data_IF_174441381825
#
_entry.id   IF_174441381825
#
_cell.length_a   1.000
_cell.length_b   1.000
_cell.length_c   1.000
_cell.angle_alpha   90.00
_cell.angle_beta   90.00
_cell.angle_gamma   90.00
#
_symmetry.space_group_name_H-M   'P 1'
#
loop_
_entity.id
_entity.type
_entity.pdbx_description
1 polymer ?
#
# COMPACT_ATOMS: atom_id res chain seq x y z
N UNK A 1 13.80 -3.27 8.60
CA UNK A 1 12.23 -3.79 7.84
C UNK A 1 11.63 -4.98 8.35
N UNK A 2 9.88 -4.95 9.22
CA UNK A 2 9.63 -6.39 9.33
C UNK A 2 9.32 -6.53 8.30
N UNK A 3 8.97 -7.76 7.71
CA UNK A 3 8.29 -8.97 6.83
C UNK A 3 7.88 -10.47 7.16
N UNK A 4 7.08 -10.02 6.41
CA UNK A 4 6.88 -12.14 6.30
C UNK A 4 6.82 -12.55 4.86
N UNK A 5 7.43 -13.65 5.06
CA UNK A 5 7.23 -14.19 4.00
C UNK A 5 6.81 -15.79 4.19
N UNK A 6 6.04 -16.77 2.84
CA UNK A 6 5.55 -17.68 3.34
C UNK A 6 5.42 -18.31 1.41
N UNK A 7 5.32 -19.55 1.75
CA UNK A 7 5.65 -20.63 0.24
C UNK A 7 6.53 -20.56 -0.34
N UNK A 8 7.35 -21.07 -1.74
CA UNK A 8 8.24 -21.28 -2.15
C UNK A 8 8.07 -21.55 -3.47
N UNK A 9 8.69 -20.76 -4.64
CA UNK A 9 8.51 -20.07 -5.96
C UNK A 9 9.12 -19.20 -6.61
N UNK A 10 9.19 -18.94 -7.37
CA UNK A 10 9.13 -17.53 -7.74
C UNK A 10 9.15 -16.25 -6.91
N UNK A 11 9.54 -15.12 -6.54
CA UNK A 11 9.25 -14.32 -5.40
C UNK A 11 8.07 -13.16 -5.96
N UNK A 12 6.86 -13.00 -5.34
CA UNK A 12 6.18 -11.82 -5.25
C UNK A 12 6.51 -10.97 -4.08
N UNK A 13 6.59 -9.77 -4.04
CA UNK A 13 6.85 -8.77 -3.39
C UNK A 13 5.25 -7.48 -3.06
N UNK A 14 4.64 -7.75 -2.10
CA UNK A 14 3.80 -6.92 -1.87
C UNK A 14 3.80 -5.80 -1.42
N UNK A 15 3.54 -4.65 -1.66
CA UNK A 15 3.81 -3.50 -1.27
C UNK A 15 2.73 -2.46 -0.74
N UNK A 16 2.22 -2.38 0.80
CA UNK A 16 0.94 -1.94 1.10
C UNK A 16 1.03 -0.58 0.90
N UNK A 17 -0.48 -0.18 0.79
CA UNK A 17 -0.68 2.02 0.61
C UNK A 17 -0.08 2.37 2.00
N UNK A 18 -1.22 3.84 1.55
CA UNK A 18 -0.30 4.72 2.20
C UNK A 18 -0.92 4.04 4.11
N UNK A 19 -0.49 4.43 5.15
CA UNK A 19 -0.85 3.83 6.28
C UNK A 19 -1.04 2.52 6.90
N UNK A 20 -0.70 1.74 6.09
CA UNK A 20 -0.94 -0.10 6.22
C UNK A 20 0.61 -0.82 6.43
N UNK A 21 0.06 -1.62 6.55
CA UNK A 21 1.32 -2.99 7.34
C UNK A 21 1.07 -3.88 6.13
N UNK A 22 2.23 -4.85 5.78
CA UNK A 22 2.34 -6.35 5.02
C UNK A 22 1.67 -6.96 5.50
N UNK A 23 0.54 -7.10 6.55
CA UNK A 23 -0.44 -7.87 7.07
C UNK A 23 -2.02 -8.02 6.36
N UNK A 24 -2.11 -6.55 5.56
CA UNK A 24 -3.22 -6.27 4.62
C UNK A 24 -3.08 -7.39 3.51
N UNK A 25 -1.47 -7.97 2.85
CA UNK A 25 -1.54 -8.67 1.82
C UNK A 25 -1.64 -10.41 2.27
N UNK A 26 -1.80 -10.65 3.34
CA UNK A 26 -1.13 -12.21 4.02
C UNK A 26 -2.97 -12.86 3.43
N UNK A 27 -3.82 -12.47 3.56
CA UNK A 27 -4.82 -12.82 2.50
C UNK A 27 -4.57 -13.36 1.74
N UNK A 28 -3.96 -12.56 0.15
CA UNK A 28 -3.45 -12.89 -1.14
C UNK A 28 -3.08 -14.07 -1.29
N UNK A 29 -2.10 -14.09 -0.10
CA UNK A 29 -0.71 -15.71 -0.42
C UNK A 29 -1.49 -16.85 -0.62
N UNK A 30 -2.69 -17.20 -0.21
CA UNK A 30 -3.79 -18.42 -0.04
C UNK A 30 -3.61 -18.69 -1.87
N UNK A 31 -4.18 -17.84 -2.68
CA UNK A 31 -3.90 -17.67 -4.25
C UNK A 31 -3.17 -17.77 -4.53
N UNK A 32 -1.64 -17.36 -3.96
CA UNK A 32 -0.36 -17.63 -4.68
C UNK A 32 0.11 -18.46 -4.07
N UNK A 33 0.07 -19.58 -3.61
CA UNK A 33 0.84 -20.62 -2.82
C UNK A 33 2.31 -21.16 -3.80
N UNK A 34 1.99 -21.16 -4.98
CA UNK A 34 3.18 -21.48 -6.10
C UNK A 34 4.00 -20.33 -6.19
N UNK A 35 3.96 -19.77 -5.13
CA UNK A 35 4.67 -18.41 -5.37
C UNK A 35 5.94 -18.27 -3.96
N UNK A 36 6.87 -18.07 -3.87
CA UNK A 36 7.36 -17.20 -2.60
C UNK A 36 6.96 -15.90 -2.57
N UNK A 37 5.88 -16.08 -1.47
CA UNK A 37 5.11 -14.43 -1.26
C UNK A 37 6.02 -13.52 0.16
N UNK A 38 6.18 -12.29 -0.29
CA UNK A 38 6.51 -11.20 0.59
C UNK A 38 5.94 -10.70 1.02
N UNK A 39 5.38 -9.84 2.03
CA UNK A 39 4.60 -8.72 2.53
C UNK A 39 5.60 -8.03 3.33
N UNK A 40 6.03 -6.36 3.64
CA UNK A 40 6.47 -6.04 4.67
C UNK A 40 6.00 -4.92 5.24
N UNK A 41 6.43 -4.35 6.09
CA UNK A 41 6.11 -3.29 6.71
C UNK A 41 6.86 -1.84 6.32
N UNK A 42 5.88 -1.22 5.62
CA UNK A 42 7.03 0.29 5.08
C UNK A 42 7.69 1.01 6.12
N UNK A 43 8.20 1.66 6.06
CA UNK A 43 9.19 2.56 7.48
C UNK A 43 7.91 3.48 7.99
N UNK A 44 8.11 3.56 9.11
CA UNK A 44 6.87 4.58 9.47
C UNK A 44 5.60 3.69 10.08
N UNK A 45 5.53 2.34 9.21
CA UNK A 45 4.45 1.96 10.12
C UNK A 45 4.28 0.20 10.08
N UNK A 46 3.93 -0.14 11.36
CA UNK A 46 3.60 -1.33 11.58
C UNK A 46 4.48 -1.41 12.73
N UNK A 47 5.28 -3.11 12.31
CA UNK A 47 6.81 -3.21 13.55
C UNK A 47 8.41 -2.77 12.99
N UNK A 48 8.21 -2.61 11.84
CA UNK A 48 9.42 -1.46 11.24
C UNK A 48 10.10 -0.09 12.01
N UNK A 49 10.77 -0.46 12.39
CA UNK A 49 12.26 0.94 12.97
C UNK A 49 12.62 1.54 12.22
N UNK A 50 12.15 2.90 11.96
CA UNK A 50 12.72 3.89 11.49
C UNK A 50 13.55 4.37 12.62
N UNK A 51 14.82 5.19 11.49
CA UNK A 51 15.92 5.74 12.76
C UNK A 51 15.85 7.18 12.07
N UNK A 52 15.11 7.72 11.06
CA UNK A 52 14.93 8.93 10.38
C UNK A 52 13.42 9.59 10.55
N UNK A 53 13.27 10.82 11.07
CA UNK A 53 12.18 11.58 11.12
C UNK A 53 11.40 11.44 9.76
N UNK A 54 10.38 11.33 9.99
CA UNK A 54 9.38 11.72 8.53
C UNK A 54 9.62 12.99 8.05
N UNK A 55 9.10 13.77 6.93
CA UNK A 55 8.49 13.16 5.52
C UNK A 55 9.76 12.35 5.05
N UNK A 56 9.18 11.48 4.17
CA UNK A 56 9.65 10.24 3.60
C UNK A 56 9.33 10.25 2.32
N UNK A 57 9.67 10.40 1.18
CA UNK A 57 10.21 10.47 -0.34
C UNK A 57 9.92 9.07 -0.49
N UNK A 58 8.74 8.47 -2.12
CA UNK A 58 8.61 7.60 -2.71
C UNK A 58 9.94 6.99 -3.11
N UNK A 59 10.52 7.67 -3.52
CA UNK A 59 12.34 7.27 -3.60
C UNK A 59 13.16 6.64 -2.54
N UNK A 60 12.73 6.90 -0.86
CA UNK A 60 12.98 6.35 0.16
C UNK A 60 12.61 5.11 0.18
N UNK A 61 11.29 5.37 0.35
CA UNK A 61 10.64 3.40 0.23
C UNK A 61 10.97 2.72 -0.99
N UNK A 62 11.26 3.06 -2.00
CA UNK A 62 11.84 2.25 -3.22
C UNK A 62 13.14 1.99 -2.71
N UNK A 63 14.47 3.14 -2.30
CA UNK A 63 15.37 2.14 -1.81
C UNK A 63 15.30 1.33 -0.19
N UNK A 64 14.62 1.38 0.39
CA UNK A 64 14.14 0.30 1.29
C UNK A 64 13.81 -1.29 0.88
N UNK A 65 13.06 -0.73 -0.13
CA UNK A 65 12.84 -2.31 -0.56
C UNK A 65 13.65 -2.82 -1.51
N UNK A 66 14.51 -2.18 -2.33
CA UNK A 66 15.65 -2.81 -3.09
C UNK A 66 16.61 -3.41 -1.93
N UNK A 67 16.68 -2.87 -1.00
CA UNK A 67 17.70 -3.75 0.05
C UNK A 67 16.84 -4.85 0.65
N UNK A 68 15.63 -4.93 0.75
CA UNK A 68 14.94 -5.83 1.30
C UNK A 68 14.79 -7.02 0.41
N UNK A 69 14.61 -6.61 -0.50
CA UNK A 69 14.75 -7.44 -1.78
C UNK A 69 16.19 -8.41 -2.21
N UNK A 70 16.82 -7.46 -2.33
CA UNK A 70 18.44 -8.21 -2.09
C UNK A 70 19.09 -9.33 -0.83
N UNK A 71 18.36 -8.64 0.22
CA UNK A 71 19.07 -9.56 1.48
C UNK A 71 18.01 -10.37 1.52
N UNK A 72 16.23 -10.96 1.27
CA UNK A 72 15.19 -12.20 1.99
C UNK A 72 14.89 -12.77 0.05
N UNK A 73 15.24 -12.10 -0.66
CA UNK A 73 14.36 -12.85 -2.10
C UNK A 73 15.83 -12.89 -3.44
N UNK A 74 15.24 -13.68 -4.24
CA UNK A 74 15.81 -14.17 -5.34
C UNK A 74 15.41 -13.53 -6.10
N UNK A 75 16.18 -12.02 -7.14
CA UNK A 75 15.85 -11.02 -7.88
C UNK A 75 15.76 -12.20 -9.45
N UNK A 76 15.63 -11.92 -10.08
CA UNK A 76 14.17 -10.75 -10.50
C UNK A 76 12.77 -10.94 -10.32
N UNK A 77 12.19 -10.11 -9.09
CA UNK A 77 11.13 -10.65 -8.38
C UNK A 77 9.74 -9.64 -9.19
N UNK A 78 8.66 -10.51 -8.91
CA UNK A 78 7.24 -9.94 -9.04
C UNK A 78 7.22 -8.62 -8.03
N UNK A 79 6.60 -7.42 -8.50
CA UNK A 79 6.03 -6.41 -7.30
C UNK A 79 4.89 -6.03 -7.40
N UNK A 80 4.04 -6.18 -6.66
CA UNK A 80 2.63 -5.74 -7.11
C UNK A 80 2.32 -4.83 -5.41
N UNK A 81 1.50 -3.51 -6.24
CA UNK A 81 1.10 -2.46 -5.13
C UNK A 81 -0.23 -1.81 -5.27
N UNK A 82 -0.85 -1.30 -4.35
CA UNK A 82 -1.03 -0.36 -4.05
C UNK A 82 -1.66 0.79 -3.55
N UNK A 83 -1.96 1.92 -4.09
CA UNK A 83 -1.69 3.00 -3.90
C UNK A 83 -0.17 3.64 -3.95
N UNK A 84 0.12 4.11 -2.25
CA UNK A 84 1.36 4.20 -2.24
C UNK A 84 2.41 3.59 -2.67
N UNK A 85 2.00 2.11 -2.50
CA UNK A 85 2.74 0.70 -2.94
C UNK A 85 2.47 0.95 -4.09
N UNK A 86 1.65 1.72 -5.20
CA UNK A 86 1.70 1.34 -6.53
C UNK A 86 2.54 2.70 -7.01
N UNK A 87 2.97 3.78 -6.00
CA UNK A 87 4.10 4.49 -6.45
C UNK A 87 5.78 3.87 -6.59
N UNK A 88 6.04 3.08 -5.20
CA UNK A 88 6.88 1.81 -4.96
C UNK A 88 7.33 1.91 -5.79
N UNK A 89 6.60 0.30 -6.73
CA UNK A 89 6.36 -0.31 -8.00
C UNK A 89 6.49 0.54 -9.14
N UNK A 90 6.71 1.57 -9.52
CA UNK A 90 6.77 2.61 -10.43
C UNK A 90 8.15 2.94 -10.18
N UNK A 91 9.00 3.65 -9.08
CA UNK A 91 9.94 3.58 -8.73
C UNK A 91 10.87 2.67 -8.60
N UNK A 92 10.28 1.48 -8.00
CA UNK A 92 11.21 0.24 -8.49
C UNK A 92 11.71 0.01 -9.69
N UNK A 93 10.37 0.05 -10.30
CA UNK A 93 11.15 -0.31 -11.77
C UNK A 93 11.74 0.93 -12.67
N UNK A 94 11.89 2.10 -12.41
CA UNK A 94 12.28 3.20 -12.73
C UNK A 94 13.93 3.08 -12.77
N UNK A 95 14.06 2.15 -11.19
CA UNK A 95 15.65 2.69 -10.65
C UNK A 95 16.42 1.25 -10.48
N UNK A 96 15.47 0.68 -10.39
CA UNK A 96 15.88 -0.69 -9.82
C UNK A 96 15.27 -2.42 -10.81
N UNK A 97 15.17 -1.74 -11.92
CA UNK A 97 14.96 -2.68 -13.35
C UNK A 97 15.53 -4.01 -12.84
N UNK A 98 17.00 -4.17 -12.46
CA UNK A 98 17.49 -5.73 -12.58
C UNK A 98 16.85 -6.31 -11.41
N UNK A 99 15.78 -5.62 -10.40
CA UNK A 99 15.68 -6.64 -9.43
C UNK A 99 13.97 -7.04 -9.90
N UNK A 100 13.23 -6.49 -10.70
CA UNK A 100 12.25 -6.43 -10.83
C UNK A 100 12.04 -7.22 -12.28
N UNK A 101 11.21 -8.28 -12.37
CA UNK A 101 10.93 -8.94 -13.44
C UNK A 101 9.49 -8.16 -14.24
N UNK A 102 8.82 -8.28 -13.38
CA UNK A 102 7.20 -7.00 -13.87
C UNK A 102 6.85 -6.70 -12.34
N UNK A 103 6.29 -5.16 -12.43
CA UNK A 103 5.35 -4.48 -11.34
C UNK A 103 3.96 -4.51 -11.95
N UNK A 104 2.88 -4.83 -11.02
CA UNK A 104 1.52 -4.50 -11.09
C UNK A 104 1.17 -3.02 -10.06
N UNK A 105 0.95 -2.18 -10.73
CA UNK A 105 0.85 -0.99 -9.73
C UNK A 105 -0.86 -0.51 -10.10
N UNK A 106 -1.84 -0.47 -9.11
CA UNK A 106 -3.14 -0.48 -8.76
C UNK A 106 -3.14 0.67 -7.86
N UNK A 107 -4.52 0.97 -8.08
CA UNK A 107 -5.09 2.49 -7.37
C UNK A 107 -3.90 3.45 -7.56
N UNK A 108 -3.60 3.65 -8.44
CA UNK A 108 -2.73 4.89 -8.76
C UNK A 108 -2.69 5.49 -10.53
N UNK A 109 -1.97 6.83 -9.93
CA UNK A 109 -2.22 8.00 -11.13
C UNK A 109 -0.56 7.96 -11.52
N UNK A 110 -0.04 8.34 -13.04
CA UNK A 110 1.45 8.67 -13.39
C UNK A 110 1.60 10.09 -12.93
N UNK A 111 0.39 11.13 -12.14
CA UNK A 111 0.75 12.25 -11.97
C UNK A 111 -0.46 12.95 -11.21
N UNK A 112 0.01 13.96 -10.13
CA UNK A 112 -1.07 14.46 -8.94
C UNK A 112 -1.57 15.60 -9.97
N UNK A 113 -2.79 15.58 -10.25
CA UNK A 113 -3.64 16.95 -10.92
C UNK A 113 -4.94 16.86 -10.99
N UNK A 114 -5.61 17.75 -10.70
CA UNK A 114 -6.98 18.20 -10.77
C UNK A 114 -7.90 17.75 -9.36
N UNK A 115 -8.53 17.12 -9.48
CA UNK A 115 -9.04 16.51 -7.89
C UNK A 115 -8.66 15.66 -6.79
N UNK A 116 -7.94 14.43 -7.43
CA UNK A 116 -6.88 14.24 -6.59
C UNK A 116 -5.78 14.62 -6.04
N UNK A 117 -5.14 16.23 -6.45
CA UNK A 117 -3.92 16.91 -5.86
C UNK A 117 -4.50 17.95 -5.10
N UNK A 118 -5.83 18.33 -5.55
CA UNK A 118 -6.45 18.58 -4.12
C UNK A 118 -7.53 18.35 -3.31
N UNK A 119 -7.69 16.79 -3.11
CA UNK A 119 -8.05 16.19 -2.19
C UNK A 119 -6.84 15.98 -1.49
N UNK A 120 -5.74 15.52 -1.86
CA UNK A 120 -4.58 14.79 -1.02
C UNK A 120 -3.68 16.15 -0.71
N UNK A 121 -3.71 17.60 -0.88
CA UNK A 121 -3.71 18.86 0.05
C UNK A 121 -4.90 18.83 1.21
N UNK A 122 -6.15 18.56 1.04
CA UNK A 122 -6.90 18.97 1.67
C UNK A 122 -6.65 17.82 3.18
N UNK A 123 -6.47 16.79 2.71
CA UNK A 123 -6.42 15.71 3.65
C UNK A 123 -5.03 15.94 4.69
N UNK A 124 -4.00 16.56 3.76
CA UNK A 124 -2.78 17.39 4.50
C UNK A 124 -2.70 18.08 5.56
N UNK A 125 -3.77 19.33 5.06
CA UNK A 125 -4.11 20.31 5.56
C UNK A 125 -5.05 19.98 6.79
N UNK A 126 -6.35 18.85 6.86
CA UNK A 126 -6.76 18.56 8.18
C UNK A 126 -6.12 17.73 9.34
N UNK A 127 -4.94 16.57 8.45
CA UNK A 127 -4.22 16.06 9.47
C UNK A 127 -3.01 17.32 10.18
N UNK A 128 -2.21 18.17 9.56
CA UNK A 128 -1.59 19.61 10.31
C UNK A 128 -2.72 20.13 11.30
N UNK A 129 -4.13 20.60 10.69
CA UNK A 129 -4.92 21.43 11.63
C UNK A 129 -5.11 20.55 12.87
N UNK A 130 -4.59 19.29 13.24
CA UNK A 130 -5.10 18.70 15.04
C UNK A 130 -6.35 18.12 15.08
N UNK A 131 -7.27 18.86 13.64
CA UNK A 131 -8.86 18.36 13.98
C UNK A 131 -8.97 17.00 13.21
N UNK A 132 -9.87 15.89 14.41
CA UNK A 132 -10.35 14.63 14.04
C UNK A 132 -11.34 14.60 13.52
N UNK A 133 -11.19 14.29 12.29
CA UNK A 133 -12.82 14.15 11.87
C UNK A 133 -13.78 13.10 12.73
N UNK A 134 -15.06 13.30 12.57
CA UNK A 134 -16.05 12.23 13.37
C UNK A 134 -15.85 11.03 13.03
N UNK A 135 -16.06 10.09 13.65
CA UNK A 135 -16.05 8.94 13.22
C UNK A 135 -17.03 8.24 12.56
N UNK A 136 -17.98 8.74 12.44
CA UNK A 136 -19.23 8.74 11.36
C UNK A 136 -18.85 9.34 9.68
N UNK A 137 -18.10 10.19 9.97
CA UNK A 137 -18.19 11.24 8.67
C UNK A 137 -16.53 10.29 8.27
N UNK A 138 -15.93 10.23 8.75
CA UNK A 138 -14.51 9.54 8.22
C UNK A 138 -15.26 8.06 7.55
N UNK A 139 -15.96 7.31 8.38
CA UNK A 139 -16.53 6.18 7.57
C UNK A 139 -17.13 6.36 6.26
N UNK A 140 -17.76 7.32 6.02
CA UNK A 140 -18.44 7.59 4.99
C UNK A 140 -17.52 8.17 4.06
N UNK A 141 -16.81 9.26 4.12
CA UNK A 141 -15.19 9.68 3.63
C UNK A 141 -14.25 8.78 2.96
N UNK A 142 -14.29 7.54 3.85
CA UNK A 142 -13.15 6.87 3.20
C UNK A 142 -13.96 5.89 2.30
N UNK A 143 -15.23 5.18 2.43
CA UNK A 143 -16.07 4.37 1.95
C UNK A 143 -16.35 4.85 0.56
N UNK A 144 -16.34 6.29 0.29
CA UNK A 144 -16.58 7.25 -1.16
C UNK A 144 -15.22 6.87 -1.71
N UNK A 145 -14.02 6.79 -1.22
CA UNK A 145 -13.04 7.03 -1.97
C UNK A 145 -12.44 5.18 -1.85
N UNK A 146 -13.10 4.15 -1.81
CA UNK A 146 -12.73 2.68 -1.53
C UNK A 146 -13.72 1.82 -2.35
N UNK A 147 -14.89 2.33 -2.48
CA UNK A 147 -16.07 1.45 -2.69
C UNK A 147 -16.94 2.37 -4.04
N UNK A 148 -17.01 1.70 -5.40
CA UNK A 148 -17.93 2.07 -6.24
C UNK A 148 -19.39 2.47 -6.16
N UNK A 149 -20.19 3.10 -6.44
CA UNK A 149 -21.65 3.64 -6.64
C UNK A 149 -22.49 2.01 -5.92
N UNK A 150 -22.08 1.31 -6.99
CA UNK A 150 -22.89 0.19 -6.97
C UNK A 150 -22.74 -0.97 -5.45
N UNK A 151 -21.79 -0.29 -4.91
CA UNK A 151 -21.29 -1.15 -3.40
C UNK A 151 -21.99 -0.31 -2.36
N UNK A 152 -22.19 0.93 -2.42
CA UNK A 152 -22.66 1.95 -1.54
C UNK A 152 -23.92 2.26 -1.25
N UNK A 153 -24.81 1.53 -2.65
CA UNK A 153 -26.03 1.79 -3.10
C UNK A 153 -26.72 0.67 -2.82
N UNK A 154 -26.11 -0.53 -2.49
CA UNK A 154 -26.40 -2.06 -2.13
C UNK A 154 -26.24 -2.77 -0.64
N UNK A 155 -27.31 -2.42 0.22
CA UNK A 155 -27.46 -2.30 1.93
C UNK A 155 -26.83 -4.05 2.22
N UNK A 156 -26.67 -5.11 1.42
CA UNK A 156 -26.01 -6.04 1.66
C UNK A 156 -24.49 -6.31 1.81
N UNK A 157 -24.29 -5.78 0.35
CA UNK A 157 -22.80 -5.22 0.34
C UNK A 157 -22.24 -4.30 1.05
N UNK A 158 -23.18 -3.40 1.67
CA UNK A 158 -22.12 -2.16 2.11
C UNK A 158 -22.09 -2.62 3.82
N UNK A 159 -23.44 -3.47 4.20
CA UNK A 159 -23.01 -3.86 5.99
C UNK A 159 -21.66 -5.14 5.94
N UNK A 160 -21.26 -5.91 4.38
CA UNK A 160 -20.08 -6.40 4.45
C UNK A 160 -18.62 -5.69 4.43
N UNK A 161 -18.99 -4.87 3.85
CA UNK A 161 -18.08 -3.34 3.74
C UNK A 161 -17.62 -2.55 4.93
N UNK A 162 -18.64 -2.54 5.18
CA UNK A 162 -18.72 -1.38 6.63
C UNK A 162 -17.37 -1.76 7.77
N UNK A 163 -17.47 -3.02 7.97
CA UNK A 163 -16.23 -3.25 9.26
C UNK A 163 -15.06 -3.09 8.28
N UNK A 164 -14.47 -3.47 7.37
CA UNK A 164 -13.55 -3.14 6.70
C UNK A 164 -12.96 -1.37 6.98
N UNK A 165 -14.09 -0.73 6.15
CA UNK A 165 -13.85 1.02 6.99
C UNK A 165 -13.59 1.28 7.84
N UNK A 166 -14.32 0.87 9.04
CA UNK A 166 -14.18 1.08 10.30
C UNK A 166 -12.86 0.77 10.74
N UNK A 167 -11.82 0.08 10.15
CA UNK A 167 -10.92 -0.58 10.47
C UNK A 167 -9.69 0.60 10.03
N UNK A 168 -9.49 0.85 9.18
CA UNK A 168 -8.87 1.37 7.81
C UNK A 168 -8.67 3.10 8.89
#
# INVERSE_FOLDING_TARGET
IHYVQKYAGQDIVWCPGGDQTGEEWEEQFEFFRDFRNTSFDPRGAGKTISYEDPPWSINTYAQDLSKLIQEVCKPPVIIIGLSMGALIVQEMLLKYPKLCKFGIAMGTSGAKTGFIHEWEEAEINLRKSGIKMPSEFALVHYALLMYPSEVLGDDQLWEKCKPIVEKA
#
